data_IF_184184241911
#
_entry.id   IF_184184241911
#
_cell.length_a   1.000
_cell.length_b   1.000
_cell.length_c   1.000
_cell.angle_alpha   90.00
_cell.angle_beta   90.00
_cell.angle_gamma   90.00
#
_symmetry.space_group_name_H-M   'P 1'
#
loop_
_entity.id
_entity.type
_entity.pdbx_description
1 polymer ?
#
# COMPACT_ATOMS: atom_id res chain seq x y z
N UNK A 1 7.60 33.01 -5.60
CA UNK A 1 8.17 32.32 -4.65
C UNK A 1 8.99 31.21 -5.88
N UNK A 2 8.15 30.86 -6.33
CA UNK A 2 9.14 29.70 -7.55
C UNK A 2 9.46 30.01 -8.63
N UNK A 3 8.87 31.73 -9.22
CA UNK A 3 9.06 32.08 -10.23
C UNK A 3 10.71 32.52 -10.17
N UNK A 4 11.55 32.84 -9.11
CA UNK A 4 12.77 33.42 -8.93
C UNK A 4 13.98 32.38 -9.10
N UNK A 5 13.63 30.58 -8.94
CA UNK A 5 14.67 29.86 -8.80
C UNK A 5 14.31 28.84 -9.97
N UNK A 6 15.83 29.41 -10.91
CA UNK A 6 15.64 28.48 -12.45
C UNK A 6 16.19 27.18 -12.00
N UNK A 7 17.06 26.62 -10.94
CA UNK A 7 17.08 25.27 -10.77
C UNK A 7 15.51 24.94 -9.85
N UNK A 8 14.88 25.05 -9.12
CA UNK A 8 13.81 24.67 -8.60
C UNK A 8 12.25 24.37 -9.90
N UNK A 9 12.46 25.25 -10.52
CA UNK A 9 12.15 25.10 -11.86
C UNK A 9 12.12 23.68 -12.74
N UNK A 10 13.40 23.60 -12.84
CA UNK A 10 14.25 22.10 -13.64
C UNK A 10 13.90 20.97 -13.15
N UNK A 11 14.00 21.07 -12.02
CA UNK A 11 13.44 19.84 -11.10
C UNK A 11 12.53 19.26 -11.01
N UNK A 12 11.26 20.46 -11.05
CA UNK A 12 9.45 20.13 -10.91
C UNK A 12 8.97 19.87 -13.06
N UNK A 13 9.92 20.55 -13.43
CA UNK A 13 9.40 20.00 -14.71
C UNK A 13 9.63 18.86 -15.29
N UNK A 14 10.99 18.56 -14.43
CA UNK A 14 11.43 16.72 -14.75
C UNK A 14 10.85 16.09 -14.39
N UNK A 15 10.28 16.07 -13.03
CA UNK A 15 8.85 15.42 -11.90
C UNK A 15 7.37 15.94 -12.82
N UNK A 16 7.50 16.29 -13.66
CA UNK A 16 6.17 16.81 -14.14
C UNK A 16 5.86 15.76 -15.58
N UNK A 17 7.65 15.43 -16.51
CA UNK A 17 7.73 14.85 -17.17
C UNK A 17 7.73 13.52 -16.84
N UNK A 18 7.86 12.78 -15.62
CA UNK A 18 8.14 11.76 -15.50
C UNK A 18 6.72 11.03 -14.83
N UNK A 19 5.97 12.28 -14.79
CA UNK A 19 4.55 11.76 -14.29
C UNK A 19 3.89 11.20 -14.93
N UNK A 20 3.53 10.92 -15.90
CA UNK A 20 2.11 10.51 -16.86
C UNK A 20 2.95 8.75 -16.42
N UNK A 21 4.52 8.69 -16.74
CA UNK A 21 4.82 7.09 -16.60
C UNK A 21 4.37 6.33 -15.39
N UNK A 22 4.79 7.64 -14.32
CA UNK A 22 4.19 7.14 -12.86
C UNK A 22 2.46 6.51 -12.67
N UNK A 23 1.99 7.62 -13.43
CA UNK A 23 0.19 7.55 -13.06
C UNK A 23 0.11 5.91 -13.79
N UNK A 24 0.71 5.33 -14.79
CA UNK A 24 0.16 3.99 -14.94
C UNK A 24 0.10 2.97 -14.09
N UNK A 25 1.57 3.20 -13.32
CA UNK A 25 1.96 2.13 -12.00
C UNK A 25 1.29 2.80 -11.15
N UNK A 26 1.03 3.49 -10.75
CA UNK A 26 -0.04 3.67 -9.68
C UNK A 26 -1.35 3.56 -9.58
N UNK A 27 -1.68 3.33 -10.74
CA UNK A 27 -3.17 2.95 -11.01
C UNK A 27 -2.98 1.53 -10.73
N UNK A 28 -1.89 0.51 -11.01
CA UNK A 28 -1.92 -0.53 -11.25
C UNK A 28 -1.89 -0.76 -9.47
N UNK A 29 -0.41 -0.36 -8.71
CA UNK A 29 -0.95 -0.16 -7.60
C UNK A 29 -2.27 0.00 -6.94
N UNK A 30 -3.00 1.11 -7.23
CA UNK A 30 -4.17 1.51 -6.52
C UNK A 30 -5.34 0.07 -6.78
N UNK A 31 -5.10 -0.34 -8.41
CA UNK A 31 -6.26 -1.51 -8.24
C UNK A 31 -5.84 -2.71 -7.73
N UNK A 32 -4.60 -2.96 -7.04
CA UNK A 32 -4.36 -4.02 -6.02
C UNK A 32 -4.81 -3.36 -4.61
N UNK A 33 -4.59 -2.28 -4.33
CA UNK A 33 -5.20 -2.20 -3.01
C UNK A 33 -6.55 -2.08 -3.17
N UNK A 34 -7.42 -2.10 -4.00
CA UNK A 34 -9.04 -2.16 -4.32
C UNK A 34 -9.34 -3.55 -4.04
N UNK A 35 -8.29 -4.42 -5.02
CA UNK A 35 -9.49 -5.56 -4.73
C UNK A 35 -9.11 -6.27 -3.11
N UNK A 36 -7.18 -5.85 -2.95
CA UNK A 36 -7.47 -6.12 -1.57
C UNK A 36 -8.43 -5.82 -0.27
N UNK A 37 -8.08 -4.70 -0.36
CA UNK A 37 -9.42 -3.84 0.56
C UNK A 37 -10.94 -4.82 0.60
N UNK A 38 -11.43 -5.11 -0.51
CA UNK A 38 -12.57 -5.73 -0.31
C UNK A 38 -12.29 -7.29 -0.05
N UNK A 39 -11.33 -7.94 0.03
CA UNK A 39 -11.19 -9.19 0.67
C UNK A 39 -10.63 -8.96 1.98
N UNK A 40 -9.73 -8.06 2.77
CA UNK A 40 -9.71 -7.76 3.78
C UNK A 40 -10.87 -7.15 4.41
N UNK A 41 -11.51 -6.74 4.22
CA UNK A 41 -13.01 -6.04 4.60
C UNK A 41 -13.47 -7.35 4.69
N UNK A 42 -13.62 -8.57 4.03
CA UNK A 42 -14.42 -9.95 4.05
C UNK A 42 -14.36 -10.97 5.33
N UNK A 43 -12.74 -10.57 5.28
CA UNK A 43 -11.99 -11.78 6.32
C UNK A 43 -11.89 -10.94 7.59
N UNK A 44 -11.59 -9.83 7.41
CA UNK A 44 -11.00 -9.02 8.79
C UNK A 44 -11.91 -8.12 9.54
N UNK A 45 -13.03 -7.96 8.90
CA UNK A 45 -13.85 -6.73 9.58
C UNK A 45 -14.87 -6.83 10.21
N UNK A 46 -14.21 -8.03 11.33
CA UNK A 46 -14.87 -8.20 13.02
C UNK A 46 -13.81 -8.36 13.61
N UNK A 47 -12.46 -8.32 13.35
CA UNK A 47 -11.22 -9.06 14.07
C UNK A 47 -11.22 -7.58 15.45
N UNK A 48 -10.66 -8.11 16.64
CA UNK A 48 -10.48 -7.70 17.74
C UNK A 48 -9.13 -6.26 17.35
N UNK A 49 -10.20 -4.91 17.74
CA UNK A 49 -8.97 -3.73 17.78
C UNK A 49 -7.88 -4.01 18.70
N UNK A 50 -6.90 -4.13 18.05
CA UNK A 50 -5.50 -4.84 18.90
C UNK A 50 -4.57 -3.98 18.28
N UNK A 51 -3.22 -3.64 18.72
CA UNK A 51 -1.93 -3.62 18.34
C UNK A 51 -1.93 -2.65 17.06
N UNK A 52 -2.10 -3.02 15.86
CA UNK A 52 -2.10 -1.90 15.23
C UNK A 52 -3.40 -1.80 14.28
N UNK A 53 -4.56 -2.86 15.09
CA UNK A 53 -5.75 -1.98 14.55
C UNK A 53 -6.30 -1.26 15.53
N UNK A 54 -7.02 0.15 14.59
CA UNK A 54 -7.68 1.30 15.87
C UNK A 54 -8.91 1.35 15.10
N UNK A 55 -9.55 2.33 15.99
CA UNK A 55 -10.87 3.00 15.40
C UNK A 55 -10.81 3.93 13.43
N UNK A 56 -9.72 4.21 12.95
CA UNK A 56 -9.13 4.48 12.00
C UNK A 56 -8.37 3.40 11.24
N UNK A 57 -7.63 2.66 11.62
CA UNK A 57 -6.52 1.63 11.16
C UNK A 57 -7.41 0.40 11.32
N UNK A 58 -7.98 0.13 10.42
CA UNK A 58 -9.18 -1.43 10.53
C UNK A 58 -9.34 -1.57 9.63
N UNK A 59 -10.25 -2.98 9.37
CA UNK A 59 -11.02 -3.54 8.09
C UNK A 59 -12.37 -3.63 8.25
N UNK A 60 -13.25 -2.43 8.99
CA UNK A 60 -14.41 -2.50 8.98
C UNK A 60 -15.22 -1.71 7.72
N UNK A 61 -14.42 -0.86 7.33
CA UNK A 61 -15.06 0.13 5.91
C UNK A 61 -14.12 -0.25 4.64
N UNK A 62 -14.13 0.69 3.32
CA UNK A 62 -13.76 0.22 2.37
C UNK A 62 -12.59 1.27 2.43
N UNK A 63 -12.45 2.74 3.21
CA UNK A 63 -11.78 3.18 3.37
C UNK A 63 -10.69 3.31 4.30
N UNK A 64 -11.22 2.63 5.29
CA UNK A 64 -10.23 2.29 6.31
C UNK A 64 -9.22 0.95 5.72
N UNK A 65 -10.10 0.11 4.98
CA UNK A 65 -9.26 -0.68 4.68
C UNK A 65 -8.10 -0.25 3.68
N UNK A 66 -8.37 0.46 2.60
CA UNK A 66 -7.74 1.02 1.92
C UNK A 66 -6.42 1.79 2.52
N UNK A 67 -6.97 2.60 3.75
CA UNK A 67 -5.59 3.36 4.34
C UNK A 67 -4.72 1.98 5.26
N UNK A 68 -5.19 1.57 5.62
CA UNK A 68 -4.28 0.06 6.58
C UNK A 68 -3.39 -0.74 5.52
N UNK A 69 -4.11 -0.68 3.88
CA UNK A 69 -3.55 -1.62 2.76
C UNK A 69 -2.09 -0.35 2.37
N UNK A 70 -2.53 0.98 2.18
CA UNK A 70 -1.68 2.07 1.30
C UNK A 70 -0.61 2.23 3.23
N UNK A 71 -0.68 2.08 3.99
CA UNK A 71 0.55 2.16 5.03
C UNK A 71 1.47 0.78 4.90
N UNK A 72 0.68 -0.12 4.51
CA UNK A 72 1.70 -1.74 4.42
C UNK A 72 2.36 -1.92 2.97
N UNK A 73 1.61 -0.83 2.24
CA UNK A 73 2.57 -0.98 0.93
C UNK A 73 3.89 0.11 0.75
N UNK A 74 3.92 0.85 2.38
CA UNK A 74 5.45 0.87 2.62
C UNK A 74 6.24 0.22 3.91
N UNK A 75 5.60 -1.08 3.81
CA UNK A 75 5.67 -2.03 4.81
C UNK A 75 6.26 -1.37 6.31
N UNK A 76 5.17 -0.50 6.72
CA UNK A 76 5.43 0.24 8.03
C UNK A 76 3.98 -0.30 8.38
N UNK A 77 4.54 -0.88 10.19
CA UNK A 77 3.90 -0.81 10.82
C UNK A 77 3.29 -2.75 10.48
N UNK A 78 3.53 -3.63 9.71
CA UNK A 78 2.63 -4.61 9.22
C UNK A 78 2.91 -5.40 10.73
N UNK A 79 3.74 -5.69 11.31
CA UNK A 79 3.84 -6.35 12.64
C UNK A 79 2.22 -6.35 13.34
N UNK A 80 1.61 -5.10 14.00
CA UNK A 80 0.81 -4.63 14.88
C UNK A 80 -0.23 -5.02 13.89
N UNK A 81 -0.12 -4.87 12.56
CA UNK A 81 -1.22 -5.27 11.72
C UNK A 81 -1.83 -6.55 11.75
N UNK A 82 -0.01 -7.42 11.53
CA UNK A 82 -0.06 -8.81 11.50
C UNK A 82 -0.60 -9.35 13.03
N UNK A 83 -0.33 -9.23 13.83
CA UNK A 83 -0.26 -9.34 15.26
C UNK A 83 -2.12 -9.58 15.34
N UNK A 84 -2.60 -8.37 15.31
CA UNK A 84 -4.11 -8.15 15.32
C UNK A 84 -4.91 -9.02 14.67
N UNK A 85 -3.96 -9.51 13.18
CA UNK A 85 -4.96 -10.62 12.36
C UNK A 85 -4.74 -12.04 12.50
N UNK A 86 -3.60 -12.29 13.22
CA UNK A 86 -3.58 -13.74 13.69
C UNK A 86 -3.57 -14.14 14.92
N UNK A 87 -4.54 -13.07 15.49
CA UNK A 87 -4.45 -13.47 17.59
C UNK A 87 -5.86 -14.20 17.48
N UNK A 88 -5.76 -15.65 17.81
CA UNK A 88 -6.88 -16.87 17.89
C UNK A 88 -6.90 -17.62 19.47
N UNK A 89 -6.18 -16.72 20.34
CA UNK A 89 -6.25 -17.29 21.54
C UNK A 89 -7.11 -15.93 22.92
N UNK A 90 -8.03 -16.22 23.66
CA UNK A 90 -8.30 -15.63 24.65
C UNK A 90 -7.05 -15.39 25.96
N UNK A 91 -7.48 -14.06 26.50
CA UNK A 91 -8.10 -13.38 26.59
C UNK A 91 -8.21 -12.29 25.55
N UNK A 92 -7.28 -12.10 24.27
CA UNK A 92 -6.75 -11.38 23.37
C UNK A 92 -7.78 -11.21 22.42
N UNK A 93 -8.43 -12.32 22.16
CA UNK A 93 -10.24 -12.14 21.31
C UNK A 93 -11.57 -13.43 22.17
N UNK A 94 -12.40 -13.31 21.56
CA UNK A 94 -13.48 -14.53 22.09
C UNK A 94 -14.53 -14.60 21.29
N UNK A 95 -13.93 -16.18 20.92
CA UNK A 95 -14.71 -16.54 19.42
C UNK A 95 -16.94 -16.86 19.61
N UNK A 96 -16.55 -16.04 21.61
CA UNK A 96 -18.52 -16.17 21.80
C UNK A 96 -19.53 -15.42 21.19
N UNK A 97 -18.22 -14.20 20.46
CA UNK A 97 -19.07 -12.82 20.69
C UNK A 97 -20.18 -12.82 19.33
N UNK A 98 -21.13 -12.15 19.22
CA UNK A 98 -21.99 -12.00 18.04
C UNK A 98 -21.60 -11.39 17.47
N UNK A 99 -20.55 -12.05 16.28
CA UNK A 99 -20.23 -11.74 15.24
C UNK A 99 -21.17 -11.63 13.50
N UNK A 100 -20.99 -11.07 12.62
CA UNK A 100 -21.23 -11.52 11.57
C UNK A 100 -20.12 -12.84 10.91
N UNK A 101 -18.94 -12.59 11.88
CA UNK A 101 -17.73 -13.53 11.38
C UNK A 101 -18.70 -14.92 12.02
N UNK A 102 -18.48 -16.23 11.77
CA UNK A 102 -18.33 -17.65 12.81
C UNK A 102 -17.51 -17.89 13.59
N UNK A 103 -16.27 -16.66 13.56
CA UNK A 103 -15.10 -17.23 14.86
C UNK A 103 -15.14 -15.92 15.79
N UNK A 104 -16.44 -15.32 15.83
CA UNK A 104 -16.30 -13.95 16.63
C UNK A 104 -15.60 -12.88 16.38
N UNK A 105 -14.56 -12.16 17.29
CA UNK A 105 -13.74 -11.35 16.66
C UNK A 105 -11.95 -11.91 16.86
N UNK A 106 -11.76 -13.03 16.91
CA UNK A 106 -10.76 -13.77 16.37
C UNK A 106 -10.27 -13.90 15.22
N UNK A 107 -8.90 -13.72 14.87
CA UNK A 107 -8.42 -13.58 13.56
C UNK A 107 -8.16 -14.86 13.30
N UNK A 108 -7.52 -15.07 11.96
CA UNK A 108 -7.27 -16.82 11.44
C UNK A 108 -5.84 -16.74 10.66
N UNK A 109 -4.95 -17.14 11.90
CA UNK A 109 -3.40 -17.23 10.84
C UNK A 109 -2.98 -17.65 9.93
N UNK A 110 -4.82 -18.72 9.74
CA UNK A 110 -4.57 -19.61 7.78
C UNK A 110 -4.73 -18.73 6.82
N UNK A 111 -5.52 -17.68 6.88
CA UNK A 111 -5.80 -16.34 5.81
C UNK A 111 -5.32 -15.25 6.14
N UNK A 112 -5.04 -14.80 7.41
CA UNK A 112 -3.89 -13.73 7.68
C UNK A 112 -2.86 -13.66 7.11
N UNK A 113 -1.67 -14.84 7.07
CA UNK A 113 -0.61 -14.66 6.63
C UNK A 113 -0.39 -14.98 5.21
N UNK A 114 -0.80 -15.89 4.35
CA UNK A 114 -0.90 -15.42 2.72
C UNK A 114 -1.53 -14.45 2.53
N UNK A 115 -2.41 -13.98 3.16
CA UNK A 115 -3.04 -13.01 2.60
C UNK A 115 -2.16 -11.43 2.88
N UNK A 116 -1.81 -11.07 3.97
CA UNK A 116 -0.34 -10.18 3.96
C UNK A 116 1.16 -10.48 2.98
N UNK A 117 1.18 -11.81 2.99
CA UNK A 117 2.65 -12.29 2.45
C UNK A 117 2.54 -11.92 1.04
N UNK A 118 1.27 -12.25 0.37
CA UNK A 118 1.17 -11.85 -1.11
C UNK A 118 1.16 -10.70 -1.70
N UNK A 119 0.31 -10.29 -0.49
CA UNK A 119 0.19 -8.59 -0.45
C UNK A 119 1.39 -7.45 -0.69
N UNK A 120 2.30 -7.98 0.30
CA UNK A 120 3.82 -7.37 0.37
C UNK A 120 4.49 -7.97 -0.83
N UNK A 121 4.45 -9.13 -0.86
CA UNK A 121 5.21 -9.56 -2.26
C UNK A 121 4.76 -8.86 -3.92
N UNK A 122 3.69 -8.90 -3.85
CA UNK A 122 2.88 -7.75 -5.08
C UNK A 122 2.89 -6.60 -4.96
N UNK A 123 3.16 -5.96 -3.46
CA UNK A 123 3.12 -4.77 -3.53
C UNK A 123 4.63 -3.90 -4.40
N UNK A 124 5.70 -4.86 -3.30
CA UNK A 124 6.91 -4.61 -3.45
C UNK A 124 7.81 -4.78 -5.20
N UNK A 125 6.80 -5.92 -5.63
CA UNK A 125 7.47 -5.98 -7.26
C UNK A 125 6.72 -4.55 -7.75
N UNK A 126 5.84 -4.02 -7.60
CA UNK A 126 5.00 -2.84 -8.27
C UNK A 126 6.30 -1.66 -8.09
N UNK A 127 6.26 -1.38 -6.78
CA UNK A 127 7.18 -0.28 -6.22
C UNK A 127 8.66 -0.40 -6.88
N UNK A 128 9.25 -1.98 -6.76
CA UNK A 128 10.76 -2.03 -7.77
C UNK A 128 10.74 -1.62 -9.13
N UNK A 129 9.20 -1.99 -9.75
CA UNK A 129 9.16 -1.66 -11.09
C UNK A 129 9.24 -0.60 -11.50
N UNK A 130 7.99 0.64 -10.46
CA UNK A 130 8.37 1.59 -10.24
C UNK A 130 9.10 2.73 -10.50
N UNK A 131 10.32 2.16 -9.67
CA UNK A 131 11.74 2.77 -9.21
C UNK A 131 12.65 2.81 -10.63
N UNK A 132 12.24 1.16 -11.03
CA UNK A 132 13.11 0.83 -12.52
C UNK A 132 12.68 2.03 -13.79
N UNK A 133 11.39 1.95 -13.27
CA UNK A 133 10.59 2.56 -14.68
C UNK A 133 10.82 4.36 -14.24
N UNK A 134 10.79 4.58 -13.68
CA UNK A 134 11.80 6.42 -13.25
C UNK A 134 12.65 6.37 -13.23
N UNK A 135 14.19 5.44 -12.81
CA UNK A 135 15.44 5.95 -13.47
C UNK A 135 15.51 5.77 -14.79
N UNK A 136 14.91 4.74 -15.93
CA UNK A 136 15.20 4.48 -17.16
C UNK A 136 14.67 5.48 -18.00
N UNK A 137 13.71 6.41 -17.29
CA UNK A 137 12.86 7.43 -17.96
C UNK A 137 13.88 9.08 -18.04
N UNK A 138 14.46 8.69 -16.59
CA UNK A 138 15.87 9.83 -16.13
C UNK A 138 16.62 9.64 -17.03
N UNK A 139 16.93 8.41 -17.21
CA UNK A 139 18.53 8.10 -17.80
C UNK A 139 18.32 8.58 -19.60
N UNK A 140 17.27 7.98 -20.02
CA UNK A 140 16.63 8.48 -21.56
C UNK A 140 16.52 10.06 -21.93
N UNK A 141 16.13 10.62 -20.53
CA UNK A 141 16.33 12.02 -21.06
C UNK A 141 17.31 12.92 -21.05
N UNK A 142 17.99 12.27 -20.00
CA UNK A 142 19.60 12.90 -20.47
C UNK A 142 20.14 12.08 -21.18
N UNK A 143 19.73 11.39 -22.26
CA UNK A 143 21.00 11.00 -23.28
C UNK A 143 19.73 11.75 -24.55
N UNK A 144 18.59 12.00 -24.72
CA UNK A 144 18.19 12.83 -25.56
C UNK A 144 18.98 14.09 -24.87
N UNK A 145 18.55 15.04 -23.72
CA UNK A 145 19.70 16.18 -23.88
C UNK A 145 21.03 16.91 -24.22
N UNK A 146 21.65 15.31 -24.26
CA UNK A 146 22.84 15.38 -24.92
C UNK A 146 22.91 15.31 -26.23
N UNK A 147 22.08 14.61 -27.22
CA UNK A 147 22.00 14.46 -28.32
C UNK A 147 21.84 16.01 -29.21
N UNK A 148 20.63 16.30 -28.09
CA UNK A 148 20.20 18.37 -28.94
C UNK A 148 21.47 18.90 -28.37
N UNK A 149 22.49 18.85 -27.48
CA UNK A 149 23.39 19.81 -27.29
C UNK A 149 24.99 19.42 -28.91
N UNK A 150 24.40 18.68 -29.16
CA UNK A 150 25.06 18.09 -30.26
C UNK A 150 24.70 17.94 -31.79
N UNK A 151 24.11 18.70 -31.65
CA UNK A 151 23.58 19.11 -32.91
C UNK A 151 23.02 20.84 -33.42
#
# INVERSE_FOLDING_TARGET
>A
LVKGAKGIRTLLFSLTVSMPALFNIGLLLFLIMFIYSIFGMSFFGYVRKSAGITDLFNFETFPNSMIVLFQMCTTAGWSGVFQALTNDQQPDCDPTIKSPSNNGDCGNFAIATPFLVTFVIITSLVVINMYIAVILENFSQAQEDVEQVNK
#
